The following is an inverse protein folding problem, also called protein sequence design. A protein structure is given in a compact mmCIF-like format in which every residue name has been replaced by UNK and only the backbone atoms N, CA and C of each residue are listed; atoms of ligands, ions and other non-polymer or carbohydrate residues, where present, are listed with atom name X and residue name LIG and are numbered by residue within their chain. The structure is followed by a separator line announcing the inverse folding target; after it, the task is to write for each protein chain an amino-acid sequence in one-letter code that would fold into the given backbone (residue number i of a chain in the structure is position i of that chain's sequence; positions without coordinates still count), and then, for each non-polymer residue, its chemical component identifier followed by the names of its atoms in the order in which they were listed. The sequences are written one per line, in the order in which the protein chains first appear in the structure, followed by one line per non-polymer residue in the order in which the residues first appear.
data_IF_062381422621
#
_entry.id   IF_062381422621
#
_cell.length_a   1.000
_cell.length_b   1.000
_cell.length_c   1.000
_cell.angle_alpha   90.00
_cell.angle_beta   90.00
_cell.angle_gamma   90.00
#
_symmetry.space_group_name_H-M   'P 1'
#
loop_
_entity.id
_entity.type
_entity.pdbx_description
1 polymer ?
#
# COMPACT_ATOMS: atom_id res chain seq x y z
N UNK A 1 -1.26 2.16 -11.61
CA UNK A 1 -0.12 2.18 -11.28
C UNK A 1 1.11 2.66 -12.43
N UNK A 2 1.77 1.90 -12.87
CA UNK A 2 2.62 2.13 -14.13
C UNK A 2 2.59 3.16 -14.75
N UNK A 3 1.09 3.67 -14.95
CA UNK A 3 0.37 4.80 -16.06
C UNK A 3 -0.28 5.63 -15.35
N UNK A 4 0.14 5.62 -13.72
CA UNK A 4 -1.04 6.26 -13.50
C UNK A 4 -0.04 7.57 -12.80
N UNK A 5 -0.61 8.68 -13.11
CA UNK A 5 -0.28 10.28 -13.07
C UNK A 5 0.56 11.00 -11.57
N UNK A 6 -0.20 10.16 -10.38
CA UNK A 6 0.24 10.37 -9.35
C UNK A 6 -0.34 9.84 -8.23
N UNK A 7 0.18 8.15 -8.04
CA UNK A 7 0.44 7.45 -7.03
C UNK A 7 0.26 7.69 -5.79
N UNK A 8 0.81 8.88 -5.66
CA UNK A 8 1.19 9.48 -4.21
C UNK A 8 0.02 9.72 -3.44
N UNK A 9 -0.50 10.64 -4.83
CA UNK A 9 -2.12 11.40 -4.34
C UNK A 9 -3.24 9.93 -3.62
N UNK A 10 -3.21 8.90 -3.90
CA UNK A 10 -3.80 7.78 -3.64
C UNK A 10 -4.23 7.49 -2.36
N UNK A 11 -5.58 7.50 -2.01
CA UNK A 11 -5.64 6.30 -0.26
C UNK A 11 -5.30 5.02 -0.89
N UNK A 12 -4.91 3.84 -0.22
CA UNK A 12 -4.61 2.50 -0.43
C UNK A 12 -5.05 1.44 1.04
N UNK A 13 -6.23 1.62 0.42
CA UNK A 13 -7.22 0.11 1.74
C UNK A 13 -6.54 -1.28 1.08
N UNK A 14 -6.17 -1.69 2.15
CA UNK A 14 -5.65 -3.24 2.08
C UNK A 14 -5.35 -4.08 3.08
N UNK A 15 -5.90 -5.83 2.65
CA UNK A 15 -6.10 -7.05 3.55
C UNK A 15 -5.85 -7.63 2.74
N UNK A 16 -4.68 -8.67 3.55
CA UNK A 16 -4.34 -10.00 3.06
C UNK A 16 -3.33 -10.40 3.86
N UNK A 17 -2.60 -11.63 4.00
CA UNK A 17 -1.89 -12.27 4.75
C UNK A 17 -0.47 -11.46 5.10
N UNK A 18 0.64 -11.52 6.06
CA UNK A 18 1.60 -10.71 6.51
C UNK A 18 2.55 -10.57 5.26
N UNK A 19 2.67 -11.85 4.24
CA UNK A 19 3.91 -11.69 3.05
C UNK A 19 3.39 -10.67 2.42
N UNK A 20 2.08 -10.71 1.91
CA UNK A 20 1.20 -9.91 0.76
C UNK A 20 1.61 -8.46 1.19
N UNK A 21 1.14 -7.88 2.75
CA UNK A 21 0.95 -6.94 3.25
C UNK A 21 2.42 -6.34 2.77
N UNK A 22 3.19 -6.79 3.19
CA UNK A 22 4.68 -6.28 3.83
C UNK A 22 5.55 -6.05 2.22
N UNK A 23 4.90 -6.72 1.46
CA UNK A 23 5.65 -6.98 -0.17
C UNK A 23 4.65 -5.53 -0.99
N UNK A 24 3.97 -5.38 -0.60
CA UNK A 24 2.83 -4.07 -1.14
C UNK A 24 3.18 -2.70 -0.63
N UNK A 25 3.28 -2.64 0.29
CA UNK A 25 3.33 -1.47 1.33
C UNK A 25 4.77 -1.43 0.98
N UNK A 26 5.80 -2.22 1.10
CA UNK A 26 7.74 -1.65 0.25
C UNK A 26 7.21 -1.08 -1.12
N UNK A 27 6.32 -1.73 -2.32
CA UNK A 27 6.26 -1.51 -3.60
C UNK A 27 5.29 0.23 -3.27
N UNK A 28 4.79 0.13 -2.43
CA UNK A 28 4.14 1.68 -2.63
C UNK A 28 5.05 2.45 -1.99
N UNK A 29 5.45 2.74 -1.13
CA UNK A 29 6.70 3.26 -0.50
C UNK A 29 7.74 3.35 -1.46
N UNK A 30 8.50 2.56 -2.55
CA UNK A 30 9.10 2.50 -3.00
C UNK A 30 8.91 3.57 -4.43
N UNK A 31 7.06 3.88 -4.81
CA UNK A 31 6.76 4.55 -5.58
C UNK A 31 6.41 5.88 -4.83
N UNK A 32 6.92 6.18 -3.69
CA UNK A 32 6.56 7.99 -3.24
C UNK A 32 5.38 7.97 -2.41
N UNK A 33 4.59 7.23 -2.40
CA UNK A 33 3.17 7.03 -1.03
C UNK A 33 3.42 7.06 0.63
N UNK A 34 3.16 8.25 0.94
CA UNK A 34 3.44 8.05 2.47
C UNK A 34 2.68 7.07 2.88
N UNK A 35 3.01 6.64 4.20
CA UNK A 35 2.16 5.60 4.68
C UNK A 35 1.34 5.69 5.83
N UNK A 36 1.43 7.20 5.45
CA UNK A 36 -0.44 7.76 5.93
C UNK A 36 -1.94 7.39 5.19
N UNK A 37 -1.51 7.66 3.85
CA UNK A 37 -2.37 6.93 2.64
C UNK A 37 -2.44 5.57 2.70
N UNK A 38 -1.98 4.63 3.68
CA UNK A 38 -1.75 2.90 3.30
C UNK A 38 -3.10 2.49 4.61
N UNK A 39 -3.56 1.98 4.42
CA UNK A 39 -4.76 1.40 5.53
C UNK A 39 -4.45 0.18 5.65
N UNK A 40 -4.07 -0.48 6.31
CA UNK A 40 -4.24 -1.89 6.55
C UNK A 40 -5.29 -2.53 7.35
N UNK A 41 -5.94 -3.40 6.68
CA UNK A 41 -6.98 -3.82 8.04
C UNK A 41 -6.44 -5.44 8.22
N UNK A 42 -5.59 -5.20 9.27
CA UNK A 42 -4.89 -6.68 9.74
C UNK A 42 -6.01 -7.39 10.18
N UNK A 43 -6.52 -8.73 9.20
CA UNK A 43 -7.68 -9.47 10.27
C UNK A 43 -7.27 -10.47 11.34
N UNK A 44 -6.35 -10.32 11.42
CA UNK A 44 -5.27 -11.27 12.54
C UNK A 44 -5.08 -12.56 12.29
N UNK A 45 -4.31 -13.35 11.83
CA UNK A 45 -4.23 -14.75 11.72
C UNK A 45 -4.76 -15.69 12.17
#
# INVERSE_FOLDING_TARGET
LKDHPAPEDCEYYMCGPPMMNAAVIKMLVDLGVEMDNIFLDDFGG
#
